data_IF_067536603896
#
_entry.id   IF_067536603896
#
_cell.length_a   1.000
_cell.length_b   1.000
_cell.length_c   1.000
_cell.angle_alpha   90.00
_cell.angle_beta   90.00
_cell.angle_gamma   90.00
#
_symmetry.space_group_name_H-M   'P 1'
#
loop_
_entity.id
_entity.type
_entity.pdbx_description
1 polymer ?
#
# COMPACT_ATOMS: atom_id res chain seq x y z
N UNK A 1 40.79 -16.59 60.64
CA UNK A 1 41.82 -16.18 59.36
C UNK A 1 40.47 -15.70 58.47
N UNK A 2 40.31 -14.86 58.08
CA UNK A 2 39.30 -14.09 57.50
C UNK A 2 39.18 -14.70 55.66
N UNK A 3 38.27 -14.68 55.39
CA UNK A 3 37.95 -15.19 54.00
C UNK A 3 37.52 -13.63 53.13
N UNK A 4 38.31 -13.56 52.00
CA UNK A 4 38.24 -12.56 50.73
C UNK A 4 37.38 -12.50 50.16
N UNK A 5 36.63 -11.82 49.88
CA UNK A 5 35.02 -12.32 48.98
C UNK A 5 35.42 -11.18 47.89
N UNK A 6 34.99 -11.31 46.97
CA UNK A 6 35.26 -10.70 45.75
C UNK A 6 34.90 -9.47 44.85
N UNK A 7 35.04 -9.40 43.63
CA UNK A 7 34.48 -8.01 43.35
C UNK A 7 35.17 -8.25 41.71
N UNK A 8 34.05 -8.97 40.99
CA UNK A 8 34.02 -9.02 39.61
C UNK A 8 32.92 -7.59 38.88
N UNK A 9 33.43 -6.82 38.56
CA UNK A 9 32.71 -5.47 37.65
C UNK A 9 32.74 -6.24 36.23
N UNK A 10 31.25 -6.57 35.92
CA UNK A 10 31.00 -6.70 34.78
C UNK A 10 30.53 -5.61 34.28
N UNK A 11 31.16 -4.89 33.23
CA UNK A 11 30.47 -3.79 32.49
C UNK A 11 29.39 -3.91 31.26
N UNK A 12 28.08 -3.86 32.04
CA UNK A 12 27.12 -3.89 30.42
C UNK A 12 26.90 -2.93 29.58
N UNK A 13 27.62 -3.15 28.36
CA UNK A 13 27.62 -2.32 27.40
C UNK A 13 26.28 -2.58 26.71
N UNK A 14 25.17 -1.31 26.74
CA UNK A 14 24.08 -1.65 26.10
C UNK A 14 23.81 -1.53 24.84
N UNK A 15 23.20 -2.71 24.05
CA UNK A 15 23.48 -2.46 22.39
C UNK A 15 22.36 -2.33 22.14
N UNK A 16 22.22 -1.62 21.77
CA UNK A 16 21.02 -0.31 20.81
C UNK A 16 20.97 -1.05 19.45
N UNK A 17 19.54 -1.73 19.93
CA UNK A 17 18.97 -2.56 18.93
C UNK A 17 18.24 -2.50 17.24
N UNK A 18 18.73 -1.78 16.64
CA UNK A 18 18.52 -1.31 15.16
C UNK A 18 17.75 -2.27 14.87
N UNK A 19 16.05 -2.46 15.49
CA UNK A 19 14.95 -2.89 14.97
C UNK A 19 14.28 -2.27 13.36
N UNK A 20 15.04 -2.89 12.71
CA UNK A 20 14.63 -3.18 11.25
C UNK A 20 13.51 -3.33 11.02
N UNK A 21 12.43 -2.54 11.32
CA UNK A 21 11.24 -2.78 10.59
C UNK A 21 10.60 -3.31 9.56
N UNK A 22 10.97 -4.86 9.38
CA UNK A 22 9.95 -5.16 7.97
C UNK A 22 8.87 -4.64 7.37
N UNK A 23 8.62 -4.23 6.74
CA UNK A 23 7.49 -4.35 6.75
C UNK A 23 7.03 -5.84 5.65
N UNK A 24 5.87 -5.92 6.30
CA UNK A 24 4.61 -7.40 6.34
C UNK A 24 4.55 -7.74 4.58
N UNK A 25 5.05 -8.81 3.99
CA UNK A 25 4.55 -8.83 2.70
C UNK A 25 2.98 -8.56 2.59
N UNK A 26 2.55 -7.79 1.90
CA UNK A 26 0.57 -7.65 1.63
C UNK A 26 -0.02 -8.61 0.57
N UNK A 27 -0.72 -9.51 0.51
CA UNK A 27 -1.09 -10.23 -0.36
C UNK A 27 -2.82 -9.88 -0.73
N UNK A 28 -3.01 -9.13 -1.95
CA UNK A 28 -4.03 -9.07 -2.23
C UNK A 28 -4.50 -9.73 -3.26
N UNK A 29 -6.03 -10.58 -3.41
CA UNK A 29 -6.16 -11.44 -3.80
C UNK A 29 -7.96 -10.92 -4.59
N UNK A 30 -7.82 -11.32 -5.90
CA UNK A 30 -9.47 -10.58 -6.18
C UNK A 30 -9.37 -11.10 -8.23
N UNK A 31 -10.66 -10.55 -8.49
CA UNK A 31 -11.06 -10.78 -9.85
C UNK A 31 -10.98 -9.16 -10.76
N UNK A 32 -11.16 -9.67 -11.76
CA UNK A 32 -10.88 -8.36 -12.87
C UNK A 32 -12.44 -8.68 -13.40
N UNK A 33 -13.26 -7.62 -13.82
CA UNK A 33 -14.67 -7.61 -14.18
C UNK A 33 -14.97 -7.12 -15.63
N UNK A 34 -15.87 -6.84 -16.60
CA UNK A 34 -16.28 -8.65 -16.51
C UNK A 34 -15.93 -8.52 -18.12
N UNK A 35 -15.03 -9.68 -18.73
CA UNK A 35 -14.53 -9.96 -19.87
C UNK A 35 -12.75 -9.94 -19.62
N UNK A 36 -12.12 -10.54 -19.46
CA UNK A 36 -10.60 -10.36 -19.16
C UNK A 36 -10.36 -11.17 -20.76
N UNK A 37 -9.83 -10.49 -21.57
CA UNK A 37 -8.81 -11.20 -22.60
C UNK A 37 -7.90 -12.25 -22.23
N UNK A 38 -7.49 -13.19 -23.15
CA UNK A 38 -6.28 -13.36 -22.96
C UNK A 38 -4.89 -13.10 -22.72
N UNK A 39 -3.96 -13.09 -21.82
CA UNK A 39 -2.74 -12.72 -21.70
C UNK A 39 -3.05 -11.43 -20.48
N UNK A 40 -3.65 -11.19 -20.22
CA UNK A 40 -4.15 -9.65 -19.25
C UNK A 40 -3.21 -10.28 -17.72
N UNK A 41 -2.27 -9.01 -17.72
CA UNK A 41 -1.73 -8.57 -16.46
C UNK A 41 -2.90 -7.55 -15.71
N UNK A 42 -2.63 -8.07 -14.62
CA UNK A 42 -2.76 -6.52 -13.36
C UNK A 42 -1.54 -6.53 -12.75
N UNK A 43 -1.27 -4.91 -12.58
CA UNK A 43 -0.27 -4.40 -11.43
C UNK A 43 -0.51 -3.29 -10.91
N UNK A 44 0.01 -2.70 -9.85
CA UNK A 44 0.08 -1.74 -9.36
C UNK A 44 1.58 -0.84 -9.80
N UNK A 45 0.89 0.15 -9.88
CA UNK A 45 2.15 1.43 -10.00
C UNK A 45 2.10 2.47 -9.30
N UNK A 46 2.61 2.90 -8.95
CA UNK A 46 3.24 4.29 -8.29
C UNK A 46 2.99 5.33 -9.73
N UNK A 47 2.25 6.78 -9.03
CA UNK A 47 2.52 7.69 -9.92
C UNK A 47 3.33 8.51 -9.93
N UNK A 48 3.49 9.18 -10.95
CA UNK A 48 4.47 10.39 -11.42
C UNK A 48 3.91 11.78 -11.02
N UNK A 49 4.29 13.29 -10.93
CA UNK A 49 3.59 13.91 -10.64
C UNK A 49 2.65 14.48 -11.74
N UNK A 50 2.47 13.90 -12.89
CA UNK A 50 1.46 13.98 -13.72
C UNK A 50 -0.13 13.20 -13.06
N UNK A 51 0.54 12.76 -12.32
CA UNK A 51 -0.85 11.56 -12.54
C UNK A 51 -0.86 9.97 -12.97
N UNK A 52 -0.03 10.10 -13.83
CA UNK A 52 0.65 9.09 -15.03
C UNK A 52 1.25 8.13 -14.01
N UNK A 53 1.52 6.84 -14.15
CA UNK A 53 1.95 5.22 -14.01
C UNK A 53 3.01 5.46 -14.56
N UNK A 54 4.06 5.28 -13.15
CA UNK A 54 5.70 5.72 -13.48
C UNK A 54 6.28 4.34 -13.11
N UNK A 55 6.04 3.93 -11.87
CA UNK A 55 6.63 2.47 -11.60
C UNK A 55 5.55 1.60 -11.07
N UNK A 56 6.10 0.32 -12.04
CA UNK A 56 5.38 -1.13 -12.18
C UNK A 56 6.26 -1.88 -10.69
N UNK A 57 5.29 -2.01 -9.68
CA UNK A 57 5.45 -2.46 -8.42
C UNK A 57 5.46 -4.07 -8.28
N UNK A 58 4.61 -4.24 -8.31
CA UNK A 58 4.38 -5.71 -8.94
C UNK A 58 3.03 -5.84 -10.04
N UNK A 59 3.35 -7.30 -10.51
CA UNK A 59 1.91 -7.75 -11.30
C UNK A 59 1.77 -8.89 -11.29
N UNK A 60 0.60 -9.16 -11.70
CA UNK A 60 0.16 -10.87 -11.76
C UNK A 60 -0.18 -10.96 -13.07
N UNK A 61 0.02 -12.52 -13.41
CA UNK A 61 -1.30 -12.54 -15.22
C UNK A 61 -2.60 -12.91 -14.07
N UNK A 62 -3.72 -12.59 -14.76
CA UNK A 62 -4.78 -13.00 -14.88
C UNK A 62 -5.02 -14.10 -15.58
N UNK A 63 -5.77 -15.43 -14.72
CA UNK A 63 -6.18 -16.68 -15.01
C UNK A 63 -7.71 -16.59 -14.70
N UNK A 64 -8.50 -17.14 -15.19
CA UNK A 64 -9.87 -17.33 -15.16
C UNK A 64 -10.24 -16.08 -14.39
N UNK A 65 -10.33 -14.87 -15.08
CA UNK A 65 -10.78 -13.96 -14.55
C UNK A 65 -10.13 -13.39 -12.62
N UNK A 66 -9.19 -13.94 -12.17
CA UNK A 66 -8.38 -14.20 -11.24
C UNK A 66 -7.07 -13.60 -11.08
N UNK A 67 -7.01 -12.89 -10.21
CA UNK A 67 -5.32 -12.13 -9.92
C UNK A 67 -5.18 -12.75 -8.31
N UNK A 68 -3.83 -12.96 -8.26
CA UNK A 68 -2.67 -12.49 -7.09
C UNK A 68 -1.47 -11.63 -6.99
N UNK A 69 -1.43 -10.73 -5.86
CA UNK A 69 -0.53 -9.77 -6.23
C UNK A 69 0.22 -9.60 -4.80
N UNK A 70 1.70 -9.97 -4.60
CA UNK A 70 1.85 -9.81 -3.05
C UNK A 70 3.15 -8.46 -3.65
N UNK A 71 2.95 -7.89 -2.82
CA UNK A 71 3.73 -6.22 -2.70
C UNK A 71 4.78 -6.96 -1.67
N UNK A 72 6.32 -6.06 -2.63
CA UNK A 72 7.13 -6.74 -2.11
C UNK A 72 7.79 -5.78 -0.54
N UNK A 73 8.55 -7.08 0.33
CA UNK A 73 8.86 -6.26 1.20
C UNK A 73 9.87 -5.28 1.40
N UNK A 74 10.36 -4.77 0.24
CA UNK A 74 11.27 -3.59 0.09
C UNK A 74 10.64 -2.21 0.37
N UNK A 75 11.22 -1.28 1.00
CA UNK A 75 10.62 0.29 0.41
C UNK A 75 10.80 0.52 -0.71
N UNK A 76 9.58 1.55 -0.62
CA UNK A 76 9.37 2.49 -2.65
C UNK A 76 10.88 3.05 -2.64
N UNK A 77 11.18 3.44 -3.53
CA UNK A 77 12.35 4.23 -3.66
C UNK A 77 11.92 5.95 -3.93
N UNK A 78 12.82 6.82 -2.93
CA UNK A 78 12.36 7.85 -2.13
C UNK A 78 11.87 8.72 -3.37
N UNK A 79 12.12 8.65 -4.79
CA UNK A 79 11.63 9.35 -5.62
C UNK A 79 10.01 9.13 -5.99
N UNK A 80 9.81 8.31 -5.37
CA UNK A 80 8.61 7.97 -5.60
C UNK A 80 7.47 8.36 -3.93
N UNK A 81 8.30 8.78 -3.12
CA UNK A 81 7.25 9.09 -1.96
C UNK A 81 7.44 11.04 -2.10
N UNK A 82 6.44 11.22 -1.64
CA UNK A 82 5.89 12.58 -1.47
C UNK A 82 5.76 12.76 -0.28
N UNK A 83 5.30 13.72 0.78
CA UNK A 83 5.09 14.11 1.81
C UNK A 83 3.52 13.73 1.92
N UNK A 84 3.04 13.28 2.97
CA UNK A 84 1.49 13.32 3.16
C UNK A 84 1.07 14.44 4.37
N UNK A 85 0.43 15.24 3.26
CA UNK A 85 -0.12 16.65 3.67
C UNK A 85 -1.95 16.38 3.91
N UNK A 86 -2.19 16.98 4.36
CA UNK A 86 -3.76 17.09 4.22
C UNK A 86 -4.41 17.20 3.26
N UNK A 87 -3.54 18.03 1.87
CA UNK A 87 -3.98 18.18 0.75
C UNK A 87 -3.37 16.94 -0.42
N UNK A 88 -2.68 15.81 -0.07
CA UNK A 88 -2.54 14.75 -0.57
C UNK A 88 -3.74 13.87 -0.74
N UNK A 89 -4.38 14.13 0.70
CA UNK A 89 -5.41 12.62 1.03
C UNK A 89 -6.66 13.30 0.28
N UNK A 90 -6.58 12.37 -1.09
CA UNK A 90 -7.50 12.49 -2.30
C UNK A 90 -8.89 10.88 -1.85
N UNK A 91 -8.74 10.36 -1.30
CA UNK A 91 -9.17 9.30 -0.84
C UNK A 91 -10.74 8.96 -1.16
N UNK A 92 -11.18 8.72 -2.21
CA UNK A 92 -12.79 8.31 -1.96
C UNK A 92 -13.84 8.51 -0.59
N UNK A 93 -14.72 9.57 -0.50
CA UNK A 93 -15.25 9.58 0.56
C UNK A 93 -14.76 10.55 1.92
N UNK A 94 -13.48 10.44 1.98
CA UNK A 94 -12.82 11.16 2.84
C UNK A 94 -12.65 12.69 2.04
N UNK A 95 -13.37 13.62 3.39
CA UNK A 95 -13.47 14.67 2.86
C UNK A 95 -13.44 15.83 3.97
N UNK A 96 -13.54 17.50 3.56
CA UNK A 96 -14.08 18.10 4.82
C UNK A 96 -12.38 18.78 5.27
N UNK A 97 -12.19 19.21 6.59
CA UNK A 97 -11.43 19.62 7.35
C UNK A 97 -10.38 18.07 7.58
N UNK A 98 -9.60 17.99 7.01
CA UNK A 98 -8.54 16.95 7.04
C UNK A 98 -7.39 16.86 8.21
N UNK A 99 -6.71 16.67 8.88
CA UNK A 99 -5.83 16.39 9.71
C UNK A 99 -4.54 14.94 9.52
N UNK A 100 -3.45 15.22 9.36
CA UNK A 100 -1.90 14.44 9.41
C UNK A 100 -1.59 14.40 10.69
N UNK A 101 -1.69 13.95 11.20
CA UNK A 101 -0.62 13.60 12.52
C UNK A 101 0.91 13.40 11.73
N UNK A 102 2.40 13.70 12.23
CA UNK A 102 3.51 13.90 11.73
C UNK A 102 3.53 14.32 10.30
N UNK A 103 5.17 13.85 10.04
CA UNK A 103 5.52 14.27 8.18
C UNK A 103 5.95 12.76 7.90
N UNK A 104 5.03 11.91 7.57
CA UNK A 104 5.79 10.58 6.97
C UNK A 104 5.81 11.50 5.29
N UNK A 105 6.86 10.65 4.76
CA UNK A 105 6.87 10.14 3.46
C UNK A 105 6.19 9.15 2.70
N UNK A 106 5.21 9.59 1.69
CA UNK A 106 4.50 7.83 1.36
C UNK A 106 4.16 8.05 -0.10
N UNK A 107 3.87 6.78 -0.42
CA UNK A 107 3.64 6.51 -2.09
C UNK A 107 1.74 5.79 -2.09
N UNK A 108 0.91 6.82 -3.11
CA UNK A 108 0.07 5.09 -3.61
C UNK A 108 0.08 4.72 -4.72
N UNK A 109 -0.21 3.80 -4.68
CA UNK A 109 -0.13 2.35 -5.27
C UNK A 109 -1.59 2.72 -6.10
N UNK A 110 -1.82 2.54 -7.64
CA UNK A 110 -3.04 2.27 -8.26
C UNK A 110 -2.74 1.09 -9.28
N UNK A 111 -3.86 0.20 -9.39
CA UNK A 111 -4.00 -0.80 -10.21
C UNK A 111 -4.17 -0.12 -11.70
N UNK A 112 -3.72 -1.10 -12.30
CA UNK A 112 -3.68 -0.57 -14.04
C UNK A 112 -3.81 -2.34 -14.60
N UNK A 113 -4.36 -2.52 -15.43
CA UNK A 113 -4.46 -3.68 -16.44
C UNK A 113 -4.03 -3.05 -17.45
N UNK A 114 -3.24 -4.35 -18.45
CA UNK A 114 -2.81 -4.39 -19.45
C UNK A 114 -2.83 -5.70 -19.77
N UNK A 115 -2.70 -5.88 -21.14
CA UNK A 115 -2.22 -7.02 -22.19
C UNK A 115 -0.39 -7.28 -22.36
N UNK A 116 -0.09 -8.27 -21.92
CA UNK A 116 1.27 -8.83 -21.87
C UNK A 116 1.39 -9.44 -23.29
N UNK A 117 1.49 -8.93 -24.50
CA UNK A 117 1.61 -9.16 -25.75
C UNK A 117 2.28 -9.86 -26.08
N UNK A 118 4.17 -10.20 -25.57
CA UNK A 118 4.99 -11.00 -26.00
C UNK A 118 5.46 -11.91 -24.79
N UNK A 119 4.80 -11.80 -23.86
CA UNK A 119 4.31 -12.92 -22.65
C UNK A 119 5.82 -12.92 -21.63
N UNK A 120 6.45 -11.45 -21.57
CA UNK A 120 7.80 -11.29 -21.07
C UNK A 120 7.25 -11.45 -19.50
N UNK A 121 6.19 -11.60 -19.21
CA UNK A 121 5.58 -11.14 -17.84
C UNK A 121 5.92 -9.82 -17.02
N UNK A 122 6.12 -8.75 -17.87
CA UNK A 122 6.58 -7.01 -17.28
C UNK A 122 5.08 -6.23 -18.16
N UNK A 123 5.19 -5.12 -18.10
CA UNK A 123 4.62 -3.77 -18.27
C UNK A 123 5.98 -3.45 -19.87
N UNK A 124 5.59 -3.44 -20.97
CA UNK A 124 6.21 -2.62 -21.62
C UNK A 124 5.88 -1.41 -22.18
N UNK A 125 6.36 -0.46 -23.39
CA UNK A 125 6.36 1.07 -23.46
C UNK A 125 4.91 1.14 -24.62
N UNK A 126 5.05 0.00 -25.17
CA UNK A 126 4.15 -0.32 -26.03
C UNK A 126 2.67 -1.09 -25.66
N UNK A 127 2.62 -1.05 -24.68
CA UNK A 127 1.77 -1.69 -24.27
C UNK A 127 0.31 -0.89 -23.32
N UNK A 128 -0.72 -0.57 -23.53
CA UNK A 128 -1.72 0.58 -23.25
C UNK A 128 -2.19 0.03 -21.35
N UNK A 129 -1.78 0.90 -21.39
CA UNK A 129 -2.20 0.93 -19.43
C UNK A 129 -3.83 1.47 -19.39
N UNK A 130 -4.75 0.82 -18.93
CA UNK A 130 -5.92 0.82 -18.39
C UNK A 130 -6.22 1.04 -17.23
N UNK A 131 -6.44 1.90 -16.39
CA UNK A 131 -6.92 1.99 -14.91
C UNK A 131 -7.70 1.53 -13.99
N UNK A 132 -7.61 0.97 -13.24
CA UNK A 132 -8.88 -0.24 -12.65
C UNK A 132 -9.16 0.24 -11.36
N UNK A 133 -10.54 0.19 -10.99
CA UNK A 133 -10.90 0.78 -9.60
C UNK A 133 -11.44 -0.27 -8.82
N UNK A 134 -10.47 -0.31 -7.75
CA UNK A 134 -10.20 -1.65 -7.15
C UNK A 134 -11.40 -1.49 -6.02
N UNK A 135 -12.10 -2.47 -6.01
CA UNK A 135 -13.80 -2.35 -4.34
C UNK A 135 -13.64 -3.48 -3.69
N UNK A 136 -13.66 -3.29 -2.62
CA UNK A 136 -13.68 -4.45 -1.50
C UNK A 136 -15.76 -4.64 -1.25
N UNK A 137 -16.40 -5.30 -1.98
CA UNK A 137 -17.71 -5.26 -1.16
C UNK A 137 -18.18 -3.53 -1.67
N UNK A 138 -18.71 -2.81 -0.62
CA UNK A 138 -19.43 -1.27 -0.87
C UNK A 138 -17.93 -0.45 -0.73
N UNK A 139 -17.31 -0.89 -0.20
CA UNK A 139 -15.47 0.15 0.05
C UNK A 139 -14.91 0.18 -1.31
N UNK A 140 -14.18 1.24 -1.12
CA UNK A 140 -13.57 1.86 -1.88
C UNK A 140 -11.71 1.40 -1.48
N UNK A 141 -10.75 1.03 -2.00
CA UNK A 141 -9.43 0.45 -1.47
C UNK A 141 -8.50 1.52 -2.06
N UNK A 142 -7.94 1.91 -0.94
CA UNK A 142 -6.65 2.73 -0.85
C UNK A 142 -5.39 1.87 -0.79
N UNK A 143 -3.62 1.89 -1.17
CA UNK A 143 -2.97 0.98 -0.91
C UNK A 143 -2.02 2.01 -1.07
N UNK A 144 -1.29 2.29 0.24
CA UNK A 144 -0.36 3.41 0.54
C UNK A 144 1.13 2.56 1.05
N UNK A 145 2.54 3.23 0.58
CA UNK A 145 3.43 3.01 1.21
C UNK A 145 3.71 4.26 2.34
N UNK A 146 4.09 4.12 3.81
CA UNK A 146 4.53 5.35 4.09
C UNK A 146 6.26 5.01 4.78
N UNK A 147 6.70 5.96 5.15
CA UNK A 147 8.05 5.80 5.52
C UNK A 147 8.11 5.65 7.21
N UNK A 148 7.03 6.00 7.86
CA UNK A 148 6.63 6.13 9.37
C UNK A 148 5.42 6.24 9.83
N UNK A 149 5.04 6.19 10.65
CA UNK A 149 3.84 5.89 11.32
C UNK A 149 2.73 7.09 11.08
N UNK A 150 1.42 7.25 10.67
CA UNK A 150 0.73 8.67 10.80
C UNK A 150 -0.57 8.05 11.13
N UNK A 151 -1.60 9.30 12.30
CA UNK A 151 -3.17 9.10 11.67
C UNK A 151 -3.53 10.04 11.08
N UNK A 152 -4.75 9.81 10.20
CA UNK A 152 -5.65 10.79 9.53
C UNK A 152 -6.70 10.53 9.97
N UNK A 153 -7.61 11.82 10.17
CA UNK A 153 -8.40 12.10 10.37
C UNK A 153 -9.23 13.53 9.68
N UNK A 154 -10.41 12.76 9.28
CA UNK A 154 -11.37 14.00 8.46
C UNK A 154 -12.78 14.25 9.14
N UNK A 155 -13.43 14.95 8.17
CA UNK A 155 -15.30 14.65 8.84
C UNK A 155 -15.89 13.72 9.00
N UNK A 156 -17.37 13.66 9.17
CA UNK A 156 -17.88 12.68 9.27
C UNK A 156 -17.53 11.43 9.93
N UNK A 157 -16.54 11.58 10.87
CA UNK A 157 -16.08 10.71 11.88
C UNK A 157 -15.03 9.81 11.51
N UNK A 158 -14.28 9.93 9.80
CA UNK A 158 -13.07 9.32 9.40
C UNK A 158 -11.77 9.27 10.48
N UNK A 159 -11.44 8.42 10.98
CA UNK A 159 -10.43 8.36 11.76
C UNK A 159 -9.72 7.12 11.18
N UNK A 160 -8.14 7.07 11.10
CA UNK A 160 -7.46 5.92 10.13
C UNK A 160 -5.93 5.86 11.46
N UNK A 161 -5.10 4.96 11.36
CA UNK A 161 -3.87 4.87 12.14
C UNK A 161 -3.27 3.99 11.19
N UNK A 162 -2.42 4.69 10.37
CA UNK A 162 -1.46 4.01 9.19
C UNK A 162 -0.30 3.22 9.78
N UNK A 163 0.27 2.55 9.79
CA UNK A 163 1.86 2.03 9.81
C UNK A 163 2.88 2.11 9.24
N UNK A 164 3.77 2.31 9.57
CA UNK A 164 5.44 2.48 8.07
C UNK A 164 5.23 1.03 7.35
N UNK A 165 5.45 1.07 6.17
CA UNK A 165 5.48 0.06 5.31
C UNK A 165 4.13 0.23 4.44
N UNK A 166 3.53 -1.10 4.59
CA UNK A 166 2.51 -1.39 3.31
C UNK A 166 1.07 -1.04 3.92
N UNK A 167 -0.05 0.15 3.64
CA UNK A 167 -1.03 -0.69 4.19
C UNK A 167 -2.07 -0.37 3.17
N UNK A 168 -3.08 -1.27 3.14
CA UNK A 168 -4.39 -1.49 2.65
C UNK A 168 -5.71 -0.98 3.16
N UNK A 169 -5.86 0.37 2.76
CA UNK A 169 -7.03 1.43 3.76
C UNK A 169 -8.22 0.60 2.76
N UNK A 170 -9.47 0.15 3.69
CA UNK A 170 -10.67 0.19 3.01
C UNK A 170 -11.46 1.31 3.31
N UNK A 171 -12.02 1.83 2.74
CA UNK A 171 -12.87 3.50 2.91
C UNK A 171 -14.25 2.79 2.70
N UNK A 172 -15.41 3.14 3.73
CA UNK A 172 -16.38 2.84 3.25
C UNK A 172 -17.44 3.79 3.62
N UNK A 173 -17.48 4.85 2.39
CA UNK A 173 -19.12 6.05 2.66
C UNK A 173 -20.31 5.55 3.01
N UNK A 174 -20.86 6.46 3.96
CA UNK A 174 -22.80 6.25 4.44
C UNK A 174 -22.68 7.48 5.11
N UNK A 175 -23.28 7.42 6.34
CA UNK A 175 -23.73 8.33 7.03
C UNK A 175 -22.30 8.87 8.00
N UNK A 176 -21.66 8.67 7.83
CA UNK A 176 -20.22 8.43 8.76
C UNK A 176 -19.29 7.52 7.73
N UNK A 177 -18.30 8.28 7.54
CA UNK A 177 -17.10 7.33 6.92
C UNK A 177 -16.41 6.70 7.67
N UNK A 178 -16.46 5.68 7.28
CA UNK A 178 -15.10 3.99 7.86
C UNK A 178 -13.85 4.38 7.42
N UNK A 179 -12.94 4.31 8.04
CA UNK A 179 -11.33 3.68 6.84
C UNK A 179 -11.03 2.52 8.28
N UNK A 180 -11.04 1.45 7.80
CA UNK A 180 -10.35 0.23 8.14
C UNK A 180 -8.95 -0.30 7.39
N UNK A 181 -7.59 -0.52 8.25
CA UNK A 181 -6.56 -0.48 7.75
C UNK A 181 -6.31 -2.47 7.84
N UNK A 182 -6.72 -3.30 6.63
CA UNK A 182 -6.28 -4.55 6.14
C UNK A 182 -4.94 -4.80 6.29
N UNK A 183 -4.94 -6.09 7.23
CA UNK A 183 -3.75 -6.81 6.65
C UNK A 183 -3.64 -7.94 5.91
N UNK A 184 -4.44 -8.12 5.04
CA UNK A 184 -4.72 -9.39 4.16
C UNK A 184 -6.84 -8.50 3.35
N UNK A 185 -5.61 -8.75 1.79
CA UNK A 185 -7.47 -8.85 1.28
C UNK A 185 -7.47 -10.08 0.17
N UNK A 186 -8.89 -10.10 0.57
CA UNK A 186 -9.29 -11.41 -0.51
C UNK A 186 -10.45 -10.76 -0.81
N UNK A 187 -10.93 -11.65 -2.02
CA UNK A 187 -11.94 -11.01 -3.02
C UNK A 187 -12.47 -9.47 -3.52
N UNK A 188 -11.27 -9.09 -3.71
CA UNK A 188 -10.71 -7.44 -4.50
C UNK A 188 -11.61 -7.65 -5.85
N UNK A 189 -12.34 -6.71 -6.00
CA UNK A 189 -12.79 -6.41 -7.14
C UNK A 189 -12.25 -5.36 -8.47
N UNK A 190 -11.88 -5.76 -9.02
CA UNK A 190 -11.03 -4.54 -10.00
C UNK A 190 -12.34 -4.39 -11.27
N UNK A 191 -12.34 -3.30 -11.47
CA UNK A 191 -13.53 -3.10 -12.39
C UNK A 191 -12.78 -2.15 -13.33
N UNK A 192 -12.12 -2.33 -14.53
CA UNK A 192 -11.58 -1.66 -15.70
C UNK A 192 -12.92 -0.39 -16.14
N UNK A 193 -11.95 0.93 -16.20
CA UNK A 193 -12.64 2.11 -16.59
C UNK A 193 -13.24 1.95 -17.80
#
# INVERSE_FOLDING_TARGET
MMMARAHLKILISSLLALSLTSASALTLEGTLNPKTPSGMRVGLFTLGPSGKPALEVVSSAVRDGKFSLLLPNTPLEARFLGQLTPDAVSWSGVVGVIKVTGTPKFGELRFFSYSDTNSNAKRDSGETLSETLAQLGRSSLVLLYLDGPSKVNADKGFEVSLKAGWNALSIEAGRTVKGTVLERINNLELNAL
#
